data_IF_136015187281
#
_entry.id   IF_136015187281
#
_cell.length_a   1.000
_cell.length_b   1.000
_cell.length_c   1.000
_cell.angle_alpha   90.00
_cell.angle_beta   90.00
_cell.angle_gamma   90.00
#
_symmetry.space_group_name_H-M   'P 1'
#
loop_
_entity.id
_entity.type
_entity.pdbx_description
1 polymer ?
#
# COMPACT_ATOMS: atom_id res chain seq x y z
N UNK A 1 -4.87 0.57 -0.52
CA UNK A 1 -4.82 2.00 -0.05
C UNK A 1 -5.24 2.91 -1.60
N UNK A 2 -4.95 2.22 -2.59
CA UNK A 2 -5.80 2.99 -3.81
C UNK A 2 -6.94 2.75 -4.00
N UNK A 3 -7.45 1.50 -3.94
CA UNK A 3 -9.05 1.12 -4.19
C UNK A 3 -9.80 1.76 -3.11
N UNK A 4 -9.32 2.32 -1.92
CA UNK A 4 -10.08 3.17 -0.95
C UNK A 4 -10.06 4.95 -1.71
N UNK A 5 -9.02 5.16 -2.79
CA UNK A 5 -8.74 6.51 -3.47
C UNK A 5 -9.99 6.44 -4.71
N UNK A 6 -10.65 5.13 -4.96
CA UNK A 6 -11.59 4.79 -6.08
C UNK A 6 -12.68 5.24 -5.70
N UNK A 7 -12.71 4.85 -4.44
CA UNK A 7 -14.53 4.93 -3.88
C UNK A 7 -14.69 6.07 -3.46
N UNK A 8 -13.40 7.42 -3.01
CA UNK A 8 -13.07 8.64 -2.78
C UNK A 8 -13.55 9.17 -4.34
N UNK A 9 -13.10 8.94 -5.09
CA UNK A 9 -13.34 9.96 -6.61
C UNK A 9 -14.29 9.64 -7.10
N UNK A 10 -15.28 7.90 -6.94
CA UNK A 10 -16.23 8.04 -7.18
C UNK A 10 -17.70 8.69 -6.21
N UNK A 11 -17.24 8.53 -4.78
CA UNK A 11 -18.18 9.18 -4.22
C UNK A 11 -18.34 10.91 -4.49
N UNK A 12 -17.41 11.64 -5.01
CA UNK A 12 -17.54 13.03 -5.98
C UNK A 12 -18.14 12.98 -6.77
N UNK A 13 -18.36 11.86 -8.13
CA UNK A 13 -18.90 12.19 -9.39
C UNK A 13 -20.15 11.57 -9.65
N UNK A 14 -20.54 10.37 -8.32
CA UNK A 14 -21.52 9.43 -8.59
C UNK A 14 -22.58 9.98 -7.14
N UNK A 15 -22.65 11.48 -7.57
CA UNK A 15 -24.07 12.29 -6.07
C UNK A 15 -25.01 11.60 -6.22
N UNK A 16 -25.69 11.00 -7.47
CA UNK A 16 -27.11 10.54 -6.95
C UNK A 16 -26.77 8.65 -6.47
N UNK A 17 -26.02 8.14 -6.51
CA UNK A 17 -25.59 6.81 -6.44
C UNK A 17 -26.35 6.48 -4.44
N UNK A 18 -26.78 5.28 -4.50
CA UNK A 18 -27.40 5.06 -3.23
C UNK A 18 -26.51 5.10 -2.25
N UNK A 19 -25.28 4.66 -2.18
CA UNK A 19 -24.72 4.56 -1.41
C UNK A 19 -24.11 5.83 -1.27
N UNK A 20 -23.73 6.54 -1.66
CA UNK A 20 -23.38 7.99 -1.51
C UNK A 20 -23.98 9.12 -0.45
N UNK A 21 -25.61 8.67 -0.38
CA UNK A 21 -26.72 9.19 0.30
C UNK A 21 -26.41 8.47 1.95
N UNK A 22 -26.19 7.18 1.72
CA UNK A 22 -25.76 6.47 2.94
C UNK A 22 -24.54 6.80 3.58
N UNK A 23 -23.50 7.30 2.80
CA UNK A 23 -22.25 8.04 3.31
C UNK A 23 -22.30 9.34 3.94
N UNK A 24 -23.08 10.07 3.02
CA UNK A 24 -23.36 11.57 3.45
C UNK A 24 -24.28 11.45 5.30
N UNK A 25 -25.65 10.79 5.10
CA UNK A 25 -26.14 10.35 6.37
C UNK A 25 -25.14 9.68 7.80
N UNK A 26 -24.18 8.71 7.48
CA UNK A 26 -23.16 8.24 8.54
C UNK A 26 -22.06 10.02 8.73
N UNK A 27 -21.56 9.78 7.58
CA UNK A 27 -20.37 10.82 8.01
C UNK A 27 -20.28 12.54 7.62
N UNK A 28 -21.86 12.66 7.25
CA UNK A 28 -21.82 14.21 6.71
C UNK A 28 -21.62 15.06 5.26
N UNK A 29 -21.67 15.83 5.03
CA UNK A 29 -21.74 16.53 3.65
C UNK A 29 -20.78 15.94 2.84
N UNK A 30 -19.54 15.72 3.49
CA UNK A 30 -18.34 15.65 3.06
C UNK A 30 -18.39 13.67 3.14
N UNK A 31 -18.94 13.26 3.74
CA UNK A 31 -18.89 11.73 3.36
C UNK A 31 -17.34 11.45 4.42
N UNK A 32 -16.63 12.18 5.60
CA UNK A 32 -15.44 12.23 6.07
C UNK A 32 -14.62 12.66 5.29
N UNK A 33 -13.98 13.02 4.04
CA UNK A 33 -13.29 13.16 3.20
C UNK A 33 -12.36 14.59 3.61
N UNK A 34 -12.23 15.16 4.98
CA UNK A 34 -12.18 16.47 4.80
C UNK A 34 -10.42 16.37 5.70
N UNK A 35 -9.78 14.92 6.24
CA UNK A 35 -8.75 14.90 7.08
C UNK A 35 -7.71 14.18 6.38
N UNK A 36 -7.92 13.93 4.66
CA UNK A 36 -6.33 12.94 4.92
C UNK A 36 -6.33 13.24 2.98
N UNK A 37 -7.31 12.91 2.29
CA UNK A 37 -7.06 12.64 0.64
C UNK A 37 -7.96 13.66 -0.23
N UNK A 38 -8.41 15.04 0.72
CA UNK A 38 -8.99 16.45 0.29
C UNK A 38 -7.72 17.11 -0.52
N UNK A 39 -6.69 16.59 0.14
CA UNK A 39 -5.00 17.19 -0.26
C UNK A 39 -4.91 16.94 -2.09
N UNK A 40 -5.81 16.10 -2.45
CA UNK A 40 -5.00 14.73 -3.51
C UNK A 40 -6.29 15.46 -4.65
N UNK A 41 -7.50 16.17 -4.38
CA UNK A 41 -8.44 16.30 -5.00
C UNK A 41 -8.25 18.00 -5.50
N UNK A 42 -8.75 18.59 -6.62
CA UNK A 42 -8.61 19.98 -6.62
C UNK A 42 -9.62 20.23 -7.16
N UNK A 43 -10.81 21.44 -6.88
CA UNK A 43 -12.19 22.08 -7.85
C UNK A 43 -11.55 21.85 -9.54
N UNK A 44 -12.24 21.56 -10.27
CA UNK A 44 -12.69 21.86 -11.65
C UNK A 44 -13.51 22.62 -11.53
N UNK A 45 -13.07 24.02 -12.18
CA UNK A 45 -14.02 24.99 -12.11
C UNK A 45 -14.44 25.58 -13.53
N UNK A 46 -16.13 25.05 -13.92
CA UNK A 46 -16.47 25.12 -15.16
C UNK A 46 -18.02 26.11 -14.99
N UNK A 47 -18.90 25.84 -15.08
CA UNK A 47 -19.68 26.45 -14.71
C UNK A 47 -20.20 27.51 -13.68
N UNK A 48 -19.82 27.13 -12.70
CA UNK A 48 -19.53 27.65 -11.43
C UNK A 48 -20.76 27.23 -10.62
N UNK A 49 -22.01 26.33 -10.87
CA UNK A 49 -23.29 26.75 -10.49
C UNK A 49 -23.11 25.32 -9.16
N UNK A 50 -22.01 24.68 -9.54
CA UNK A 50 -21.99 23.88 -7.81
C UNK A 50 -20.93 24.30 -6.71
N UNK A 51 -20.25 25.52 -7.36
CA UNK A 51 -19.29 25.75 -6.35
C UNK A 51 -19.36 27.23 -5.57
N UNK A 52 -19.28 26.62 -3.90
CA UNK A 52 -19.91 28.05 -3.14
C UNK A 52 -18.58 28.53 -3.04
N UNK A 53 -18.66 30.54 -3.58
CA UNK A 53 -17.53 31.16 -3.54
C UNK A 53 -17.32 31.37 -2.57
N UNK A 54 -17.56 31.47 -1.21
CA UNK A 54 -16.24 31.78 0.33
C UNK A 54 -16.14 30.60 0.56
N UNK A 55 -16.83 28.86 0.44
CA UNK A 55 -16.91 28.19 1.23
C UNK A 55 -16.38 26.99 0.62
N UNK A 56 -16.43 26.86 -0.47
CA UNK A 56 -15.71 25.77 -0.90
C UNK A 56 -14.15 25.99 -1.17
N UNK A 57 -13.11 25.07 -1.69
CA UNK A 57 -11.66 25.04 -1.68
C UNK A 57 -11.58 25.34 -3.01
N UNK A 58 -12.02 26.49 -4.04
CA UNK A 58 -12.00 26.64 -5.31
C UNK A 58 -10.69 27.07 -5.83
N UNK A 59 -10.15 28.12 -5.76
CA UNK A 59 -9.15 29.17 -5.56
C UNK A 59 -7.98 27.95 -5.36
N UNK A 60 -7.56 27.76 -4.32
CA UNK A 60 -6.61 26.67 -3.72
C UNK A 60 -7.21 26.09 -2.81
N UNK A 61 -6.56 24.33 -3.31
CA UNK A 61 -6.32 23.78 -1.72
C UNK A 61 -5.89 23.83 -0.44
N UNK A 62 -7.26 23.49 0.23
CA UNK A 62 -6.48 23.80 1.64
C UNK A 62 -7.32 25.32 1.69
N UNK A 63 -7.59 25.91 1.11
CA UNK A 63 -7.53 27.90 1.47
C UNK A 63 -9.24 27.81 1.02
N UNK A 64 -9.75 28.41 2.01
CA UNK A 64 -11.51 28.82 1.71
C UNK A 64 -11.36 30.30 1.70
N UNK A 65 -12.21 30.99 0.75
CA UNK A 65 -12.07 32.52 0.61
C UNK A 65 -12.17 33.03 2.11
N UNK A 66 -14.16 32.39 2.70
CA UNK A 66 -13.78 32.93 4.61
C UNK A 66 -12.81 32.79 5.39
N UNK A 67 -11.68 31.98 5.11
CA UNK A 67 -11.00 31.43 6.28
C UNK A 67 -9.92 32.69 5.89
N UNK A 68 -9.70 33.10 4.75
CA UNK A 68 -8.15 34.26 4.13
C UNK A 68 -9.23 35.84 4.53
N UNK A 69 -10.11 35.89 3.77
CA UNK A 69 -10.91 37.23 4.11
C UNK A 69 -12.25 36.99 5.02
N UNK A 70 -12.07 37.09 6.50
CA UNK A 70 -12.96 36.77 7.23
C UNK A 70 -14.13 37.87 7.31
N UNK A 71 -13.56 38.83 7.55
CA UNK A 71 -14.34 40.38 7.61
C UNK A 71 -14.93 40.44 6.61
N UNK A 72 -14.53 40.18 5.11
CA UNK A 72 -15.58 40.06 3.81
C UNK A 72 -16.58 39.57 3.82
N UNK A 73 -16.13 38.09 4.54
CA UNK A 73 -17.24 36.93 4.36
C UNK A 73 -18.55 37.50 5.06
N UNK A 74 -18.13 38.23 6.57
CA UNK A 74 -19.29 38.72 7.92
C UNK A 74 -20.21 40.23 7.15
N UNK A 75 -19.58 40.64 5.98
CA UNK A 75 -20.24 41.72 5.54
C UNK A 75 -21.38 41.31 4.08
N UNK A 76 -21.06 40.21 4.06
CA UNK A 76 -22.24 39.18 2.97
C UNK A 76 -23.35 39.42 2.98
N UNK A 77 -24.37 39.90 2.24
CA UNK A 77 -25.76 39.46 1.92
C UNK A 77 -26.38 38.03 2.06
N UNK A 78 -25.62 37.33 1.30
CA UNK A 78 -25.43 35.70 1.17
C UNK A 78 -24.06 35.55 1.32
N UNK A 79 -24.24 34.40 1.60
CA UNK A 79 -23.12 34.10 2.35
C UNK A 79 -23.24 32.40 1.68
N UNK A 80 -23.76 31.90 0.95
CA UNK A 80 -24.27 30.63 0.42
C UNK A 80 -24.22 30.82 -1.34
N UNK A 81 -23.58 32.06 -1.62
CA UNK A 81 -24.01 32.15 -3.21
C UNK A 81 -23.05 31.07 -3.83
N UNK A 82 -23.53 30.65 -4.88
CA UNK A 82 -22.86 29.92 -6.21
C UNK A 82 -21.78 31.13 -6.80
N UNK A 83 -20.81 30.34 -7.35
CA UNK A 83 -19.38 31.04 -8.00
C UNK A 83 -20.12 31.99 -9.14
N UNK A 84 -21.07 30.97 -9.84
CA UNK A 84 -21.36 31.96 -11.18
C UNK A 84 -22.35 33.30 -10.82
N UNK A 85 -23.68 33.12 -9.58
CA UNK A 85 -24.16 34.30 -9.42
C UNK A 85 -23.26 34.95 -8.66
N UNK A 86 -21.54 35.47 -8.84
CA UNK A 86 -21.09 36.48 -8.49
C UNK A 86 -20.51 37.34 -9.69
N UNK A 87 -21.38 36.60 -11.03
CA UNK A 87 -20.62 37.14 -12.06
C UNK A 87 -21.83 38.13 -13.33
N UNK A 88 -21.65 39.46 -13.24
CA UNK A 88 -21.97 40.44 -14.18
C UNK A 88 -21.66 40.67 -15.60
N UNK A 89 -21.74 40.65 -16.67
CA UNK A 89 -21.33 41.33 -17.68
C UNK A 89 -21.59 42.83 -17.75
N UNK A 90 -20.61 43.40 -17.46
CA UNK A 90 -21.01 44.97 -17.71
C UNK A 90 -19.90 45.45 -18.97
N UNK A 91 -20.48 46.34 -19.74
CA UNK A 91 -19.69 46.46 -20.68
C UNK A 91 -18.55 45.23 -21.76
N UNK A 92 -19.25 43.92 -21.59
CA UNK A 92 -18.75 42.83 -22.31
C UNK A 92 -17.82 42.25 -21.65
N UNK A 93 -17.38 42.79 -20.57
CA UNK A 93 -16.64 42.20 -19.27
C UNK A 93 -16.94 41.31 -18.48
N UNK A 94 -16.88 40.45 -17.67
CA UNK A 94 -17.47 39.73 -16.74
C UNK A 94 -16.73 40.90 -15.43
N UNK A 95 -17.65 41.38 -14.86
CA UNK A 95 -17.17 41.80 -13.65
C UNK A 95 -17.94 41.14 -12.07
N UNK A 96 -17.08 41.02 -11.64
CA UNK A 96 -17.46 40.10 -9.87
C UNK A 96 -18.62 41.36 -8.93
N UNK A 97 -19.62 41.27 -8.75
CA UNK A 97 -20.66 41.75 -7.40
C UNK A 97 -20.57 41.05 -6.18
N UNK A 98 -19.79 42.02 -5.89
CA UNK A 98 -19.63 42.19 -4.66
C UNK A 98 -20.93 41.87 -3.75
N UNK A 99 -21.71 42.60 -3.85
CA UNK A 99 -23.09 42.68 -2.90
C UNK A 99 -23.06 42.86 -1.15
N UNK A 100 -21.75 43.65 -0.73
CA UNK A 100 -21.89 43.85 0.31
C UNK A 100 -22.82 44.53 1.32
N UNK A 101 -23.06 44.04 2.11
CA UNK A 101 -24.16 45.48 2.67
C UNK A 101 -23.74 46.86 3.81
N UNK A 102 -22.42 47.01 3.48
CA UNK A 102 -22.16 48.25 3.67
C UNK A 102 -20.57 48.63 2.55
N UNK A 103 -20.63 50.15 2.46
CA UNK A 103 -19.60 49.85 1.43
C UNK A 103 -18.36 49.96 2.12
N UNK A 104 -17.44 49.43 1.92
CA UNK A 104 -16.00 49.07 2.48
C UNK A 104 -14.77 50.47 2.54
N UNK A 105 -14.53 50.16 4.06
CA UNK A 105 -13.05 51.93 4.23
C UNK A 105 -12.11 51.00 4.77
N UNK A 106 -11.07 51.70 5.01
CA UNK A 106 -9.99 51.41 5.38
C UNK A 106 -9.17 50.10 4.67
N UNK A 107 -9.32 49.16 6.01
CA UNK A 107 -8.54 47.40 5.89
C UNK A 107 -9.12 46.82 4.90
N UNK A 108 -10.64 47.23 4.53
CA UNK A 108 -11.42 46.30 3.83
C UNK A 108 -11.41 46.73 2.09
N UNK A 109 -11.11 47.94 2.09
CA UNK A 109 -10.33 48.14 0.41
C UNK A 109 -9.23 47.38 0.04
N UNK A 110 -8.13 47.29 0.75
CA UNK A 110 -6.92 46.47 0.71
C UNK A 110 -7.78 44.62 0.30
N UNK A 111 -8.18 44.12 1.81
CA UNK A 111 -8.66 42.93 1.44
C UNK A 111 -9.76 42.56 -0.10
N UNK A 112 -10.55 43.83 -0.17
CA UNK A 112 -11.34 43.42 -1.30
C UNK A 112 -10.37 43.90 -2.75
N UNK A 113 -9.13 44.77 -2.76
CA UNK A 113 -8.87 44.86 -3.78
C UNK A 113 -7.59 42.99 -4.11
N UNK A 114 -7.04 43.12 -2.35
CA UNK A 114 -6.42 41.86 -2.82
C UNK A 114 -7.13 40.50 -3.26
N UNK A 115 -8.53 40.25 -3.07
CA UNK A 115 -9.86 39.36 -3.56
C UNK A 115 -9.95 39.48 -5.19
N UNK A 116 -10.13 40.64 -5.27
CA UNK A 116 -10.43 41.57 -6.90
C UNK A 116 -9.33 40.79 -7.62
N UNK A 117 -8.20 41.09 -6.99
CA UNK A 117 -7.24 40.78 -8.23
C UNK A 117 -6.84 39.16 -7.96
N UNK A 118 -6.87 37.91 -6.84
CA UNK A 118 -7.13 36.97 -7.39
C UNK A 118 -8.06 36.44 -8.51
N UNK A 119 -9.29 36.95 -8.30
CA UNK A 119 -10.49 36.74 -9.10
C UNK A 119 -10.40 36.71 -10.45
N UNK A 120 -10.03 38.18 -10.49
CA UNK A 120 -10.11 38.85 -12.22
C UNK A 120 -9.63 38.19 -13.22
N UNK A 121 -8.92 37.33 -13.14
CA UNK A 121 -8.50 36.08 -14.39
C UNK A 121 -9.06 34.97 -14.34
N UNK A 122 -10.24 34.66 -13.52
CA UNK A 122 -11.20 33.35 -13.11
C UNK A 122 -12.43 33.57 -14.51
N UNK A 123 -12.03 32.71 -15.80
CA UNK A 123 -13.13 32.21 -16.39
C UNK A 123 -14.13 31.14 -16.16
N UNK A 124 -14.99 31.51 -16.08
CA UNK A 124 -15.99 30.30 -16.09
C UNK A 124 -16.79 30.06 -17.72
N UNK A 125 -16.86 28.11 -17.98
CA UNK A 125 -17.01 27.88 -19.29
C UNK A 125 -18.40 27.40 -19.06
N UNK A 126 -19.79 28.52 -19.37
CA UNK A 126 -20.40 27.80 -19.49
C UNK A 126 -21.33 26.21 -19.85
N UNK A 127 -20.48 25.96 -21.18
CA UNK A 127 -20.55 24.24 -21.68
C UNK A 127 -19.94 22.81 -20.78
N UNK A 128 -19.29 23.49 -19.90
CA UNK A 128 -18.37 22.47 -18.88
C UNK A 128 -19.40 22.59 -17.73
N UNK A 129 -19.11 21.26 -17.10
CA UNK A 129 -19.73 21.44 -15.59
C UNK A 129 -18.91 21.35 -14.66
N UNK A 130 -19.31 22.15 -13.57
CA UNK A 130 -18.53 21.98 -12.28
C UNK A 130 -17.77 20.54 -12.19
N UNK A 131 -16.46 20.02 -11.61
CA UNK A 131 -15.92 19.23 -11.31
C UNK A 131 -15.18 18.58 -10.55
N UNK A 132 -14.09 17.65 -10.67
CA UNK A 132 -12.72 17.23 -9.44
C UNK A 132 -11.58 16.69 -10.54
N UNK A 133 -10.67 17.26 -10.45
CA UNK A 133 -9.04 16.99 -10.78
C UNK A 133 -8.41 16.12 -9.88
N UNK A 134 -8.01 15.32 -10.40
CA UNK A 134 -7.08 14.50 -9.40
C UNK A 134 -5.33 14.85 -9.85
N UNK A 135 -4.87 15.64 -8.48
CA UNK A 135 -4.16 15.99 -8.69
C UNK A 135 -2.52 15.48 -8.76
N UNK A 136 -2.77 14.08 -8.05
CA UNK A 136 -1.49 13.02 -8.41
C UNK A 136 -1.81 12.72 -9.47
N UNK A 137 -2.42 13.01 -10.64
CA UNK A 137 -1.76 12.68 -12.02
C UNK A 137 -1.74 13.72 -12.92
N UNK A 138 -0.31 14.11 -14.13
CA UNK A 138 -1.07 15.24 -15.44
C UNK A 138 -2.11 15.08 -15.79
N UNK A 139 -2.58 13.82 -16.06
CA UNK A 139 -3.60 14.28 -16.91
C UNK A 139 -5.09 14.57 -16.26
N UNK A 140 -5.05 15.01 -14.70
CA UNK A 140 -5.82 15.32 -13.93
C UNK A 140 -6.69 14.65 -13.52
N UNK A 141 -7.00 12.94 -14.20
CA UNK A 141 -7.91 11.78 -13.97
C UNK A 141 -7.30 11.11 -12.99
N UNK A 142 -8.49 10.13 -12.28
CA UNK A 142 -7.99 9.84 -11.20
C UNK A 142 -7.88 7.79 -12.04
N UNK A 143 -6.96 7.27 -11.67
CA UNK A 143 -6.70 6.32 -12.22
C UNK A 143 -6.03 5.33 -10.66
N UNK A 144 -6.70 3.81 -10.68
CA UNK A 144 -5.79 3.07 -9.23
C UNK A 144 -4.78 2.23 -9.65
N UNK A 145 -4.59 1.99 -10.69
CA UNK A 145 -2.97 1.78 -11.33
C UNK A 145 -2.19 2.95 -10.88
N UNK A 146 -2.32 4.32 -11.48
CA UNK A 146 -1.70 5.47 -11.16
C UNK A 146 -1.25 5.47 -9.79
N UNK A 147 -2.22 5.49 -9.01
CA UNK A 147 -2.23 5.87 -7.62
C UNK A 147 -1.79 4.45 -6.86
N UNK A 148 -2.34 3.75 -7.00
CA UNK A 148 -1.09 2.03 -6.58
C UNK A 148 0.24 2.38 -7.25
N UNK A 149 0.95 2.48 -8.18
CA UNK A 149 2.51 2.64 -8.32
C UNK A 149 2.96 3.78 -7.72
N UNK A 150 2.11 4.66 -7.12
CA UNK A 150 2.82 6.21 -6.27
C UNK A 150 2.62 5.32 -4.90
N UNK A 151 1.61 5.02 -4.81
CA UNK A 151 1.72 4.77 -3.00
C UNK A 151 2.76 3.59 -2.64
N UNK A 152 2.81 2.27 -4.23
CA UNK A 152 3.98 1.70 -4.11
C UNK A 152 5.54 1.99 -3.94
N UNK A 153 5.60 3.53 -4.52
CA UNK A 153 7.17 3.53 -5.15
C UNK A 153 6.87 4.23 -3.50
N UNK A 154 6.23 4.91 -3.02
CA UNK A 154 6.64 5.62 -1.73
C UNK A 154 6.53 4.83 -0.80
N UNK A 155 5.89 3.29 -0.62
CA UNK A 155 6.04 2.64 0.69
C UNK A 155 7.11 1.50 0.62
N UNK A 156 7.45 1.52 -1.18
CA UNK A 156 8.85 0.93 -0.69
C UNK A 156 10.14 1.79 -1.21
N UNK A 157 10.12 2.79 -1.62
CA UNK A 157 10.85 3.54 -1.49
C UNK A 157 12.30 3.48 -1.07
N UNK A 158 11.72 2.78 0.46
CA UNK A 158 13.43 2.38 1.40
C UNK A 158 13.30 0.49 1.10
N UNK A 159 11.99 -0.41 0.90
CA UNK A 159 12.19 -1.57 0.71
C UNK A 159 12.32 -1.80 -0.56
N UNK A 160 13.82 -2.18 -0.84
CA UNK A 160 14.35 -2.75 -2.53
C UNK A 160 13.68 -3.11 -3.42
N UNK A 161 13.16 -4.42 -2.76
CA UNK A 161 11.82 -5.29 -3.04
C UNK A 161 10.60 -4.69 -3.84
N UNK A 162 10.29 -3.05 -3.90
CA UNK A 162 9.42 -2.52 -4.85
C UNK A 162 10.05 -1.61 -5.93
N UNK A 163 11.29 -2.32 -5.98
CA UNK A 163 11.35 -1.62 -7.96
C UNK A 163 10.56 -3.10 -8.09
N UNK A 164 9.89 -2.51 -9.60
CA UNK A 164 8.75 -3.19 -10.65
C UNK A 164 9.15 -4.71 -10.78
N UNK A 165 10.00 -5.33 -10.70
CA UNK A 165 10.93 -6.66 -10.84
C UNK A 165 11.19 -7.61 -9.20
N UNK A 166 9.85 -7.29 -8.26
CA UNK A 166 9.51 -8.76 -7.33
C UNK A 166 9.06 -9.53 -8.12
N UNK A 167 9.63 -10.05 -9.17
CA UNK A 167 8.74 -11.66 -10.15
C UNK A 167 8.27 -12.27 -8.74
N UNK A 168 7.17 -12.30 -8.59
CA UNK A 168 6.89 -13.71 -7.90
C UNK A 168 7.34 -14.73 -8.40
N UNK A 169 8.17 -15.65 -7.41
CA UNK A 169 8.55 -16.88 -7.65
C UNK A 169 7.52 -17.96 -8.02
N UNK A 170 7.52 -18.25 -9.39
CA UNK A 170 6.79 -18.98 -10.29
C UNK A 170 6.22 -20.77 -9.69
N UNK A 171 7.97 -21.16 -9.13
CA UNK A 171 7.49 -22.29 -8.26
C UNK A 171 7.20 -22.68 -6.98
N UNK A 172 6.34 -21.53 -6.56
CA UNK A 172 5.53 -21.46 -5.24
C UNK A 172 4.80 -20.69 -5.34
N UNK A 173 3.19 -21.29 -4.27
CA UNK A 173 2.55 -20.80 -4.48
C UNK A 173 1.88 -19.52 -4.34
N UNK A 174 0.83 -18.79 -4.48
CA UNK A 174 0.64 -17.74 -4.32
C UNK A 174 0.56 -17.14 -2.96
N UNK A 175 0.05 -17.95 -2.46
CA UNK A 175 -0.22 -17.66 -0.99
C UNK A 175 1.55 -17.23 -0.71
N UNK A 176 2.54 -18.44 -0.44
CA UNK A 176 4.02 -18.31 -0.22
C UNK A 176 4.86 -16.97 -0.31
N UNK A 177 4.55 -16.41 -1.98
CA UNK A 177 5.02 -15.09 -2.33
C UNK A 177 3.97 -13.87 -1.58
N UNK A 178 2.70 -14.21 -1.13
CA UNK A 178 1.81 -13.47 -0.21
C UNK A 178 2.65 -13.23 1.00
N UNK A 179 3.17 -13.88 1.20
CA UNK A 179 3.62 -14.22 2.86
C UNK A 179 5.15 -13.56 2.60
N UNK A 180 6.12 -13.92 2.03
CA UNK A 180 7.06 -13.32 1.46
C UNK A 180 7.28 -11.74 1.12
N UNK A 181 5.96 -11.43 0.54
CA UNK A 181 5.86 -9.94 0.37
C UNK A 181 5.20 -9.35 1.74
N UNK A 182 4.72 -9.58 2.62
CA UNK A 182 4.27 -9.24 3.76
C UNK A 182 5.63 -9.63 4.71
N UNK A 183 6.68 -10.20 4.76
CA UNK A 183 7.58 -9.88 5.36
C UNK A 183 8.94 -9.41 4.74
N UNK A 184 8.89 -8.50 3.84
CA UNK A 184 9.36 -8.04 3.51
C UNK A 184 8.78 -6.40 3.33
N UNK A 185 7.54 -6.59 3.47
CA UNK A 185 6.67 -4.88 4.25
C UNK A 185 7.23 -4.84 5.58
N UNK A 186 7.54 -5.71 6.35
CA UNK A 186 7.63 -5.71 7.97
C UNK A 186 6.37 -5.81 8.15
N UNK A 187 5.18 -6.87 7.84
CA UNK A 187 3.91 -6.64 8.15
C UNK A 187 3.75 -8.06 8.78
N UNK A 188 4.65 -8.62 9.42
CA UNK A 188 4.26 -10.32 9.51
C UNK A 188 4.36 -9.84 11.09
N UNK A 189 3.46 -10.94 12.43
CA UNK A 189 2.72 -10.46 13.52
C UNK A 189 4.26 -11.07 14.16
N UNK A 190 5.35 -10.91 14.19
CA UNK A 190 6.09 -11.00 15.32
C UNK A 190 6.26 -10.67 17.19
N UNK A 191 6.67 -11.24 17.66
CA UNK A 191 6.20 -11.35 19.32
C UNK A 191 6.20 -9.82 19.46
N UNK A 192 8.09 -9.02 19.46
CA UNK A 192 7.99 -7.67 19.50
C UNK A 192 7.18 -6.60 18.95
N UNK A 193 6.58 -7.07 17.45
CA UNK A 193 5.40 -6.04 17.55
C UNK A 193 4.08 -6.12 17.96
N UNK A 194 3.88 -7.73 18.40
CA UNK A 194 2.74 -7.86 19.22
C UNK A 194 2.62 -7.03 20.26
N UNK A 195 4.31 -6.94 20.91
CA UNK A 195 4.31 -5.92 22.33
C UNK A 195 3.64 -4.53 21.93
N UNK A 196 5.01 -4.09 21.05
CA UNK A 196 4.64 -2.46 20.60
C UNK A 196 3.39 -2.08 20.54
N UNK A 197 2.33 -2.79 20.20
CA UNK A 197 0.82 -2.76 20.06
C UNK A 197 -0.03 -2.79 21.22
N UNK A 198 0.90 -2.84 22.31
CA UNK A 198 0.08 -2.57 23.54
C UNK A 198 -0.87 -4.11 23.90
N UNK A 199 -0.25 -5.40 23.05
CA UNK A 199 -0.97 -6.49 23.36
C UNK A 199 -0.48 -7.40 24.59
N UNK A 200 -0.89 -7.96 25.50
CA UNK A 200 -0.32 -8.76 26.36
C UNK A 200 -0.07 -10.07 25.56
N UNK A 201 1.19 -10.12 26.22
CA UNK A 201 1.78 -11.52 25.85
C UNK A 201 2.76 -12.18 26.62
N UNK A 202 2.93 -13.21 26.88
CA UNK A 202 3.48 -14.07 28.31
C UNK A 202 5.22 -13.67 27.56
N UNK A 203 5.55 -13.48 26.78
CA UNK A 203 7.19 -13.34 26.21
C UNK A 203 7.67 -12.98 25.04
N UNK A 204 8.41 -12.38 24.51
CA UNK A 204 8.48 -12.01 23.45
C UNK A 204 9.96 -12.24 22.65
N UNK A 205 10.32 -13.67 23.50
CA UNK A 205 11.61 -14.11 23.31
C UNK A 205 10.88 -15.07 21.60
N UNK A 206 12.36 -15.54 20.89
CA UNK A 206 11.84 -16.38 19.45
C UNK A 206 11.37 -17.65 20.50
N UNK A 207 10.01 -18.15 19.66
CA UNK A 207 9.23 -18.91 19.86
C UNK A 207 10.22 -20.47 19.83
N UNK A 208 11.53 -20.48 19.07
CA UNK A 208 11.92 -21.78 18.49
C UNK A 208 13.29 -22.01 19.42
N UNK A 209 13.76 -21.13 19.95
CA UNK A 209 15.43 -20.66 20.48
C UNK A 209 15.43 -20.27 22.35
N UNK A 210 13.80 -19.72 22.20
CA UNK A 210 13.94 -19.08 23.92
C UNK A 210 15.01 -18.30 24.12
N UNK A 211 15.54 -17.91 23.46
CA UNK A 211 17.29 -16.84 23.97
C UNK A 211 17.17 -15.35 23.56
N UNK A 212 17.02 -15.45 22.34
CA UNK A 212 16.94 -13.97 21.76
C UNK A 212 15.34 -13.16 21.62
N UNK A 213 15.03 -12.13 21.36
CA UNK A 213 13.84 -11.39 21.00
C UNK A 213 13.46 -11.83 19.63
N UNK A 214 12.34 -11.91 19.31
CA UNK A 214 11.64 -12.75 17.95
C UNK A 214 11.69 -11.14 17.12
N UNK A 215 12.63 -11.20 16.16
CA UNK A 215 12.57 -10.34 15.13
C UNK A 215 12.13 -11.01 13.95
N UNK A 216 11.89 -10.45 12.80
CA UNK A 216 11.75 -11.36 11.65
C UNK A 216 13.09 -11.83 11.06
N UNK A 217 14.50 -11.30 11.19
CA UNK A 217 15.88 -11.62 10.90
C UNK A 217 15.99 -12.88 11.35
N UNK A 218 15.26 -12.69 12.86
CA UNK A 218 16.10 -13.80 14.02
C UNK A 218 15.54 -14.91 13.31
N UNK A 219 13.68 -14.94 13.49
CA UNK A 219 12.75 -16.13 13.41
C UNK A 219 12.87 -17.05 11.63
N UNK A 220 13.22 -15.72 10.81
CA UNK A 220 13.23 -16.47 9.40
C UNK A 220 15.18 -16.56 8.68
N UNK A 221 15.57 -16.46 9.86
CA UNK A 221 17.11 -16.59 9.09
C UNK A 221 18.03 -17.01 10.69
N UNK A 222 18.33 -15.92 11.46
CA UNK A 222 19.40 -15.79 12.31
C UNK A 222 19.10 -16.97 13.61
N UNK A 223 18.19 -17.56 14.07
CA UNK A 223 17.51 -18.55 15.20
C UNK A 223 18.55 -19.89 14.61
N UNK A 224 19.40 -20.18 15.71
CA UNK A 224 20.18 -21.31 15.77
C UNK A 224 19.53 -22.51 15.07
N UNK A 225 18.34 -22.83 15.61
CA UNK A 225 16.98 -23.99 14.95
C UNK A 225 16.74 -23.84 13.45
N UNK A 226 16.77 -22.38 12.93
CA UNK A 226 16.57 -22.15 11.64
C UNK A 226 17.65 -22.29 10.82
N UNK A 227 18.79 -21.87 11.39
CA UNK A 227 19.64 -22.07 10.40
C UNK A 227 20.18 -23.72 10.12
N UNK A 228 20.06 -24.31 11.59
CA UNK A 228 19.82 -26.05 10.83
C UNK A 228 19.41 -26.43 9.69
N UNK A 229 17.87 -25.90 9.85
CA UNK A 229 16.79 -26.01 8.76
C UNK A 229 17.39 -25.73 7.42
N UNK A 230 17.87 -24.64 7.35
CA UNK A 230 18.28 -23.86 5.75
C UNK A 230 19.67 -24.40 5.86
N UNK A 231 20.49 -24.97 6.39
CA UNK A 231 21.58 -25.74 6.18
C UNK A 231 21.55 -26.80 5.81
N UNK A 232 20.17 -27.87 6.35
CA UNK A 232 19.83 -29.37 5.36
C UNK A 232 19.03 -28.61 4.09
N UNK A 233 18.21 -27.75 3.93
CA UNK A 233 17.76 -27.21 2.57
C UNK A 233 19.03 -27.06 1.41
N UNK A 234 19.46 -25.94 1.92
CA UNK A 234 20.69 -25.28 0.93
C UNK A 234 21.96 -26.74 0.69
N UNK A 235 21.94 -27.71 1.35
CA UNK A 235 22.85 -29.31 1.35
C UNK A 235 22.29 -29.91 0.86
N UNK A 236 21.05 -29.87 0.20
CA UNK A 236 20.44 -31.40 -0.37
C UNK A 236 20.41 -30.64 -1.59
N UNK A 237 20.48 -28.89 -2.44
CA UNK A 237 20.48 -28.12 -3.38
C UNK A 237 21.94 -27.99 -3.40
N UNK A 238 23.21 -28.66 -2.62
CA UNK A 238 24.53 -29.04 -2.93
C UNK A 238 24.99 -27.43 -2.78
N UNK A 239 24.09 -26.92 -2.17
CA UNK A 239 24.69 -25.14 -1.94
C UNK A 239 25.38 -25.40 -0.67
N UNK A 240 26.39 -24.47 -0.67
CA UNK A 240 27.09 -24.32 0.93
C UNK A 240 26.06 -23.04 1.52
N UNK A 241 26.25 -23.51 2.89
CA UNK A 241 25.49 -22.46 3.55
C UNK A 241 26.09 -21.36 4.10
N UNK A 242 26.36 -20.02 4.06
CA UNK A 242 27.32 -18.99 4.34
C UNK A 242 26.59 -18.62 5.75
N UNK A 243 27.75 -19.03 7.22
CA UNK A 243 26.95 -18.59 8.42
C UNK A 243 27.24 -17.54 8.99
N UNK A 244 28.39 -16.70 8.16
CA UNK A 244 28.55 -15.15 8.36
C UNK A 244 27.92 -14.49 6.95
N UNK A 245 27.06 -13.91 7.70
CA UNK A 245 26.53 -12.18 6.60
C UNK A 245 25.39 -12.83 6.06
N UNK A 246 24.32 -14.27 6.20
CA UNK A 246 23.17 -13.94 5.29
C UNK A 246 22.11 -13.35 6.67
N UNK A 247 21.59 -12.60 6.12
CA UNK A 247 20.51 -11.46 6.74
C UNK A 247 19.01 -12.08 5.75
N UNK A 248 17.69 -11.28 6.68
CA UNK A 248 16.95 -11.54 5.41
C UNK A 248 16.39 -11.15 3.99
N UNK A 249 17.17 -10.09 4.33
CA UNK A 249 17.14 -9.22 2.61
C UNK A 249 18.28 -9.68 2.11
N UNK A 250 19.13 -10.39 2.63
CA UNK A 250 20.45 -10.97 1.45
C UNK A 250 19.71 -12.07 0.67
N UNK A 251 18.78 -13.10 1.66
CA UNK A 251 18.04 -13.83 1.06
C UNK A 251 17.21 -13.74 0.16
N UNK A 252 16.44 -12.53 0.08
CA UNK A 252 15.51 -12.21 -0.81
C UNK A 252 15.66 -10.99 -2.05
N UNK A 253 17.10 -10.69 -1.46
CA UNK A 253 18.14 -10.08 -2.86
C UNK A 253 18.21 -10.95 -3.68
N UNK A 254 18.56 -12.38 -3.65
CA UNK A 254 19.25 -13.10 -4.47
C UNK A 254 20.15 -12.87 -4.30
N UNK A 255 21.20 -12.63 -3.40
CA UNK A 255 22.48 -12.51 -3.15
C UNK A 255 22.88 -13.86 -3.19
N UNK A 256 22.55 -15.07 -2.34
CA UNK A 256 22.59 -16.21 -2.94
C UNK A 256 22.83 -17.09 -4.23
N UNK A 257 22.44 -16.54 -5.34
CA UNK A 257 22.32 -16.53 -6.64
C UNK A 257 23.71 -15.90 -7.37
N UNK A 258 24.02 -14.74 -7.05
CA UNK A 258 25.56 -14.51 -7.83
C UNK A 258 26.48 -15.35 -7.65
N UNK A 259 26.48 -15.71 -6.74
CA UNK A 259 27.70 -16.87 -6.70
C UNK A 259 27.22 -18.43 -6.82
N UNK A 260 25.96 -18.38 -7.74
CA UNK A 260 25.67 -19.71 -7.81
C UNK A 260 25.14 -19.92 -9.72
N UNK A 261 25.47 -20.96 -10.54
CA UNK A 261 25.13 -21.06 -11.46
C UNK A 261 23.39 -20.96 -11.84
N UNK A 262 23.10 -20.55 -12.88
CA UNK A 262 21.93 -20.13 -13.63
C UNK A 262 20.47 -21.27 -12.77
N UNK A 263 21.14 -22.37 -13.72
CA UNK A 263 20.29 -23.37 -13.73
C UNK A 263 19.65 -23.97 -12.07
N UNK A 264 20.78 -23.46 -10.95
CA UNK A 264 20.63 -23.32 -9.25
C UNK A 264 19.76 -22.40 -9.23
N UNK A 265 19.26 -21.06 -9.58
CA UNK A 265 18.56 -19.90 -8.77
C UNK A 265 17.22 -20.44 -8.61
N UNK A 266 16.74 -21.62 -8.75
CA UNK A 266 15.01 -22.30 -8.74
C UNK A 266 15.17 -22.70 -7.10
N UNK A 267 16.86 -22.65 -6.60
CA UNK A 267 16.73 -23.08 -4.68
C UNK A 267 16.10 -21.50 -4.06
N UNK A 268 16.04 -20.78 -4.73
CA UNK A 268 15.40 -18.86 -4.16
C UNK A 268 13.69 -19.83 -3.65
N UNK A 269 13.45 -20.46 -4.59
CA UNK A 269 11.49 -20.96 -3.92
C UNK A 269 12.23 -21.99 -3.35
N UNK A 270 12.82 -22.57 -3.24
CA UNK A 270 12.74 -23.63 -1.89
C UNK A 270 13.42 -23.17 -0.48
N UNK A 271 14.26 -21.89 -0.57
CA UNK A 271 14.27 -20.76 0.33
C UNK A 271 13.03 -20.24 0.68
N UNK A 272 11.96 -19.80 -0.53
CA UNK A 272 10.77 -19.27 0.34
C UNK A 272 9.85 -20.33 0.90
N UNK A 273 10.02 -21.67 0.50
CA UNK A 273 9.58 -22.53 1.12
C UNK A 273 9.33 -23.15 2.54
N UNK A 274 11.20 -22.84 2.90
CA UNK A 274 11.64 -23.13 3.71
C UNK A 274 11.27 -22.10 4.94
N UNK A 275 11.13 -20.75 4.20
CA UNK A 275 10.92 -19.42 5.38
C UNK A 275 9.48 -19.63 5.81
N UNK A 276 8.12 -20.04 4.64
CA UNK A 276 7.10 -20.52 4.90
C UNK A 276 6.80 -21.52 6.22
N UNK A 277 7.30 -22.52 6.20
CA UNK A 277 7.30 -23.73 6.70
C UNK A 277 8.05 -23.63 7.96
N UNK A 278 9.05 -22.31 8.07
CA UNK A 278 9.41 -22.29 9.72
C UNK A 278 7.97 -21.07 9.96
N UNK A 279 7.76 -19.79 9.49
CA UNK A 279 6.88 -19.52 9.88
C UNK A 279 5.14 -20.60 10.09
N UNK A 280 5.02 -21.02 9.67
CA UNK A 280 3.98 -22.47 10.30
C UNK A 280 4.44 -22.93 11.69
N UNK A 281 5.55 -23.24 11.37
CA UNK A 281 5.78 -23.92 12.82
C UNK A 281 6.18 -23.32 14.09
N UNK A 282 6.49 -21.61 13.83
CA UNK A 282 6.70 -20.87 14.90
C UNK A 282 5.11 -20.48 15.46
N UNK A 283 4.12 -20.36 14.35
CA UNK A 283 3.05 -20.04 14.59
C UNK A 283 2.38 -21.59 15.40
N UNK A 284 2.41 -22.35 15.08
CA UNK A 284 2.23 -24.02 15.59
C UNK A 284 2.82 -23.85 16.81
N UNK A 285 4.01 -23.60 17.28
CA UNK A 285 4.23 -23.83 19.11
C UNK A 285 4.00 -21.96 19.26
N UNK A 286 3.86 -21.09 19.32
CA UNK A 286 2.81 -20.22 19.81
C UNK A 286 1.36 -20.32 19.91
N UNK A 287 0.57 -20.93 19.33
CA UNK A 287 -0.97 -21.15 19.43
C UNK A 287 -0.71 -22.14 19.82
N UNK A 288 0.06 -23.39 20.45
CA UNK A 288 -0.05 -24.98 20.66
C UNK A 288 -0.27 -24.44 22.38
N UNK A 289 -0.99 -25.54 22.76
CA UNK A 289 -1.22 -25.74 24.53
C UNK A 289 0.25 -25.97 25.37
N UNK A 290 0.12 -25.71 26.25
CA UNK A 290 1.34 -26.01 26.79
C UNK A 290 1.98 -27.33 27.05
N UNK A 291 1.02 -28.47 27.04
CA UNK A 291 1.24 -29.55 26.96
C UNK A 291 2.25 -30.26 25.79
N UNK A 292 1.73 -29.95 24.53
CA UNK A 292 2.18 -29.84 23.09
C UNK A 292 3.29 -29.12 22.60
N UNK A 293 3.39 -28.07 23.32
CA UNK A 293 5.07 -27.11 23.23
C UNK A 293 6.05 -27.50 22.52
N UNK A 294 6.43 -28.19 24.03
CA UNK A 294 7.94 -29.20 23.47
C UNK A 294 8.27 -30.47 22.78
N UNK A 295 7.05 -30.88 22.16
CA UNK A 295 6.59 -31.90 21.03
C UNK A 295 6.75 -31.01 19.71
N UNK A 296 6.11 -29.83 19.85
CA UNK A 296 6.05 -29.24 18.36
C UNK A 296 7.29 -28.08 18.42
N UNK A 297 8.28 -27.81 19.51
CA UNK A 297 9.70 -27.56 19.28
C UNK A 297 10.83 -28.26 18.66
N UNK A 298 10.42 -29.85 18.99
CA UNK A 298 11.45 -30.86 18.49
C UNK A 298 11.15 -31.54 17.02
N UNK A 299 10.32 -30.68 16.30
CA UNK A 299 9.67 -31.52 15.15
C UNK A 299 10.59 -31.30 14.12
N UNK A 300 10.93 -32.10 13.27
CA UNK A 300 12.17 -31.84 12.00
C UNK A 300 11.13 -31.10 11.07
N UNK A 301 10.58 -30.64 10.45
CA UNK A 301 10.12 -30.32 10.08
C UNK A 301 10.79 -29.96 8.40
N UNK A 302 12.05 -30.51 7.86
CA UNK A 302 12.83 -30.71 6.73
C UNK A 302 12.27 -31.47 6.32
N UNK A 303 11.59 -32.89 6.64
CA UNK A 303 10.60 -33.74 5.49
C UNK A 303 9.63 -33.02 5.10
N UNK A 304 8.73 -32.04 5.59
CA UNK A 304 7.64 -31.33 5.50
C UNK A 304 8.53 -30.36 4.56
N UNK A 305 9.38 -29.58 4.78
CA UNK A 305 9.58 -28.78 3.56
C UNK A 305 10.13 -29.38 2.12
N UNK A 306 10.60 -30.87 2.02
CA UNK A 306 10.89 -31.37 0.76
C UNK A 306 9.78 -31.95 0.15
N UNK A 307 8.44 -32.40 1.02
CA UNK A 307 7.58 -33.01 0.81
C UNK A 307 6.57 -31.83 -0.50
N UNK A 308 6.69 -30.94 1.01
CA UNK A 308 5.47 -29.33 0.33
C UNK A 308 6.46 -28.86 -1.30
N UNK A 309 7.60 -29.31 -1.11
CA UNK A 309 8.29 -28.38 -2.62
C UNK A 309 7.97 -29.09 -3.56
N UNK A 310 8.24 -30.38 -3.59
CA UNK A 310 7.93 -31.49 -4.88
C UNK A 310 6.39 -31.03 -5.02
N UNK A 311 5.44 -31.01 -4.48
CA UNK A 311 3.71 -30.99 -4.64
C UNK A 311 3.58 -29.55 -5.37
N UNK A 312 4.39 -28.79 -4.62
CA UNK A 312 4.42 -27.57 -5.36
C UNK A 312 4.72 -27.01 -6.70
N UNK A 313 5.99 -27.47 -6.85
CA UNK A 313 6.44 -27.68 -8.33
C UNK A 313 5.14 -28.96 -9.16
N UNK A 314 5.20 -29.81 -8.61
CA UNK A 314 4.43 -30.75 -9.55
C UNK A 314 3.19 -30.10 -9.90
N UNK A 315 2.61 -29.39 -8.98
CA UNK A 315 1.28 -28.66 -9.48
C UNK A 315 1.26 -27.46 -10.34
N UNK A 316 2.67 -26.98 -10.29
CA UNK A 316 2.87 -26.16 -11.22
C UNK A 316 3.53 -26.04 -12.43
N UNK A 317 3.62 -27.61 -12.39
CA UNK A 317 4.43 -27.97 -14.00
C UNK A 317 3.77 -29.24 -14.39
N UNK A 318 2.32 -29.13 -14.82
CA UNK A 318 1.41 -30.11 -15.08
C UNK A 318 2.41 -31.56 -15.96
N UNK A 319 3.29 -31.03 -16.68
CA UNK A 319 3.68 -32.11 -17.64
C UNK A 319 4.89 -33.38 -17.34
N UNK A 320 5.26 -33.26 -15.82
CA UNK A 320 6.81 -33.82 -15.16
C UNK A 320 5.91 -35.13 -14.57
N UNK A 321 7.19 -36.37 -14.62
CA UNK A 321 6.58 -37.48 -13.86
C UNK A 321 7.90 -37.15 -12.63
N UNK A 322 6.98 -36.67 -11.99
CA UNK A 322 7.80 -36.30 -10.58
C UNK A 322 7.92 -37.43 -9.25
N UNK A 323 9.07 -37.77 -9.05
CA UNK A 323 9.38 -39.43 -8.32
C UNK A 323 10.11 -38.60 -6.80
N UNK A 324 9.31 -39.00 -5.66
CA UNK A 324 9.92 -38.20 -4.66
C UNK A 324 10.83 -38.82 -4.19
N UNK A 325 11.35 -40.03 -4.87
CA UNK A 325 12.87 -40.69 -4.25
C UNK A 325 14.00 -40.30 -4.94
N UNK A 326 13.68 -39.90 -6.21
CA UNK A 326 14.55 -39.26 -7.25
C UNK A 326 14.72 -37.68 -6.55
N UNK A 327 13.57 -36.89 -6.02
CA UNK A 327 13.17 -35.93 -5.69
C UNK A 327 14.62 -35.33 -4.54
N UNK A 328 14.35 -36.26 -3.46
CA UNK A 328 15.17 -36.15 -2.39
C UNK A 328 16.57 -36.41 -2.16
N UNK A 329 16.71 -37.51 -3.47
CA UNK A 329 18.10 -37.59 -3.89
C UNK A 329 19.10 -36.84 -4.30
N UNK A 330 18.25 -36.03 -5.54
CA UNK A 330 18.47 -35.13 -6.43
C UNK A 330 17.55 -34.25 -7.09
N UNK A 331 16.97 -32.81 -5.95
CA UNK A 331 16.32 -32.14 -6.47
C UNK A 331 16.44 -31.70 -8.07
N UNK A 332 17.82 -31.51 -8.45
CA UNK A 332 18.30 -30.60 -9.62
C UNK A 332 17.43 -31.40 -11.04
N UNK A 333 17.35 -32.83 -11.13
CA UNK A 333 16.98 -33.46 -12.36
C UNK A 333 15.51 -33.05 -12.50
N UNK A 334 14.53 -32.96 -11.18
CA UNK A 334 13.48 -32.33 -11.38
C UNK A 334 12.96 -31.16 -12.05
N UNK A 335 14.13 -30.38 -12.19
CA UNK A 335 14.08 -28.78 -11.96
C UNK A 335 14.35 -28.52 -13.41
N UNK A 336 15.53 -29.31 -14.33
CA UNK A 336 15.68 -29.21 -15.28
C UNK A 336 14.47 -29.90 -16.49
N UNK A 337 13.54 -30.81 -15.89
CA UNK A 337 12.53 -31.16 -16.58
C UNK A 337 11.79 -30.30 -16.70
N UNK A 338 11.82 -29.17 -15.90
CA UNK A 338 11.14 -27.97 -16.11
C UNK A 338 11.33 -26.76 -17.08
N UNK A 339 12.50 -26.62 -17.56
CA UNK A 339 13.04 -25.87 -18.25
C UNK A 339 12.79 -26.24 -19.49
N UNK A 340 12.68 -27.15 -20.45
CA UNK A 340 12.71 -28.04 -21.37
C UNK A 340 10.80 -27.97 -22.20
N UNK A 341 9.73 -26.80 -20.88
CA UNK A 341 8.48 -27.10 -20.89
C UNK A 341 7.94 -25.48 -21.51
N UNK A 342 9.30 -24.52 -21.22
CA UNK A 342 8.88 -23.23 -21.83
C UNK A 342 9.24 -23.10 -23.37
#
# INVERSE_FOLDING_TARGET
>A
MSLLGKWWWRFRYEKHALWCKVMVAIHGADGGLSTSMGACLKRDIGNGEEILFWKDEWYEVGLRLMDKFPRLYALKVDQNGFLNTRRRLVDGNWCICWNLRVNPRGRFLSDLSDLTNMVNNLTLCEGHCDGWLWRLDSNNLFSVKKLSDIIDSRLLAGHFLGQKTHSWNRLVPRKVNIFVWRAVLDRLSVLTKIDDRGIDIPSVLCPLCDDVLESLDHILVACPKVKLICRKCLSWWGVKFLDDGMDFANVINGSLCQHIPSHLHKVLGVCFITMWAVWTWRNKIVHSKVEDKLAAIGEDIFTLIQSNALLWISNTFSKGNFNLNVWITNPFIICLMVDDVD
#
